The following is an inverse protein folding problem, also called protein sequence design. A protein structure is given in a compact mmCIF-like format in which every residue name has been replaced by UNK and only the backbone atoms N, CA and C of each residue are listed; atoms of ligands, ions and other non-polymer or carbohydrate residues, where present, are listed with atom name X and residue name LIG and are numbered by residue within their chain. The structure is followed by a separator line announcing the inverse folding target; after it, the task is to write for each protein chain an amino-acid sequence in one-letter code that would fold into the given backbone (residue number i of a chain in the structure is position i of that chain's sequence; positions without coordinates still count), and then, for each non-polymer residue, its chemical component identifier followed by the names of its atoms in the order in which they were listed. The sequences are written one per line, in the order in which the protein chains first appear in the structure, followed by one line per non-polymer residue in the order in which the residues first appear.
data_IF_372080978842
#
_entry.id   IF_372080978842
#
_cell.length_a   1.000
_cell.length_b   1.000
_cell.length_c   1.000
_cell.angle_alpha   90.00
_cell.angle_beta   90.00
_cell.angle_gamma   90.00
#
_symmetry.space_group_name_H-M   'P 1'
#
loop_
_entity.id
_entity.type
_entity.pdbx_description
1 polymer ?
#
# COMPACT_ATOMS: atom_id res chain seq x y z
N UNK A 1 -49.33 27.43 21.35
CA UNK A 1 -49.34 26.46 20.71
C UNK A 1 -48.46 26.65 19.46
N UNK A 2 -47.86 28.05 19.19
CA UNK A 2 -46.85 28.49 17.67
C UNK A 2 -45.70 28.51 18.21
N UNK A 3 -45.18 28.42 19.59
CA UNK A 3 -43.64 28.18 19.89
C UNK A 3 -43.06 26.66 19.68
N UNK A 4 -44.19 25.39 19.53
CA UNK A 4 -43.64 24.03 19.20
C UNK A 4 -42.95 23.52 18.10
N UNK A 5 -43.59 24.42 17.27
CA UNK A 5 -43.30 24.47 15.52
C UNK A 5 -41.54 24.61 14.98
N UNK A 6 -41.70 25.76 15.44
CA UNK A 6 -40.08 26.56 15.41
C UNK A 6 -38.92 25.85 15.96
N UNK A 7 -39.22 25.06 16.97
CA UNK A 7 -38.18 24.26 17.71
C UNK A 7 -38.15 22.74 17.07
N UNK A 8 -39.23 22.60 16.66
CA UNK A 8 -38.74 21.21 15.25
C UNK A 8 -38.55 21.14 14.26
N UNK A 9 -38.62 22.83 13.58
CA UNK A 9 -37.59 23.17 12.23
C UNK A 9 -36.25 23.39 12.71
N UNK A 10 -35.89 23.85 13.97
CA UNK A 10 -34.52 24.05 14.11
C UNK A 10 -33.74 22.47 14.23
N UNK A 11 -34.39 21.30 15.04
CA UNK A 11 -33.88 19.94 15.00
C UNK A 11 -34.07 19.39 13.89
N UNK A 12 -35.08 19.60 12.84
CA UNK A 12 -35.08 18.86 11.38
C UNK A 12 -33.54 19.59 10.63
N UNK A 13 -33.81 20.69 10.78
CA UNK A 13 -32.31 21.79 9.70
C UNK A 13 -31.05 21.08 10.37
N UNK A 14 -31.03 20.55 11.54
CA UNK A 14 -29.98 20.41 12.22
C UNK A 14 -29.15 18.98 11.31
N UNK A 15 -30.37 17.94 11.42
CA UNK A 15 -29.65 16.43 10.61
C UNK A 15 -29.46 16.75 9.13
N UNK A 16 -30.47 17.88 8.72
CA UNK A 16 -30.22 18.27 7.43
C UNK A 16 -28.78 18.78 7.03
N UNK A 17 -28.76 19.46 8.19
CA UNK A 17 -27.20 20.15 8.05
C UNK A 17 -25.85 19.00 8.31
N UNK A 18 -26.28 18.40 9.29
CA UNK A 18 -25.51 17.34 9.71
C UNK A 18 -25.27 16.44 8.25
N UNK A 19 -26.24 16.13 7.41
CA UNK A 19 -26.51 14.94 6.54
C UNK A 19 -25.33 16.02 5.54
N UNK A 20 -25.92 17.28 5.22
CA UNK A 20 -24.85 17.85 3.97
C UNK A 20 -23.54 17.94 4.47
N UNK A 21 -23.45 18.49 5.64
CA UNK A 21 -21.52 18.01 6.09
C UNK A 21 -21.27 17.07 6.45
N UNK A 22 -21.80 15.80 6.55
CA UNK A 22 -21.44 14.18 6.04
C UNK A 22 -21.01 13.80 4.53
N UNK A 23 -19.51 14.89 4.40
CA UNK A 23 -18.86 14.18 3.05
C UNK A 23 -19.77 13.68 1.71
N UNK A 24 -20.12 14.82 1.08
CA UNK A 24 -20.83 14.79 -0.43
C UNK A 24 -20.10 13.36 -1.23
N UNK A 25 -18.49 12.76 -0.73
CA UNK A 25 -18.23 11.86 -1.45
C UNK A 25 -18.18 9.85 -0.91
N UNK A 26 -19.09 9.98 0.33
CA UNK A 26 -18.81 9.12 0.96
C UNK A 26 -20.38 8.26 0.80
N UNK A 27 -21.50 8.77 0.66
CA UNK A 27 -22.55 8.19 0.49
C UNK A 27 -23.56 8.32 -1.01
N UNK A 28 -22.74 8.70 -1.66
CA UNK A 28 -24.01 8.70 -2.90
C UNK A 28 -23.89 7.83 -3.39
N UNK A 29 -25.50 7.66 -3.38
CA UNK A 29 -26.24 6.49 -4.06
C UNK A 29 -26.81 5.65 -5.72
N UNK A 30 -26.11 6.93 -6.22
CA UNK A 30 -25.84 6.50 -7.66
C UNK A 30 -24.81 4.58 -7.91
N UNK A 31 -25.86 4.17 -8.04
CA UNK A 31 -25.46 2.34 -8.31
C UNK A 31 -25.09 2.80 -9.77
N UNK A 32 -24.15 2.86 -9.91
CA UNK A 32 -22.89 3.02 -11.12
C UNK A 32 -22.66 1.56 -11.17
N UNK A 33 -23.07 0.92 -12.72
CA UNK A 33 -22.58 -0.43 -12.85
C UNK A 33 -21.27 -0.26 -13.01
N UNK A 34 -20.27 -1.66 -12.04
CA UNK A 34 -19.09 -1.24 -12.21
C UNK A 34 -18.47 -1.54 -13.76
N UNK A 35 -17.65 -0.63 -13.97
CA UNK A 35 -17.23 -1.25 -15.68
C UNK A 35 -15.43 -1.23 -15.49
N UNK A 36 -14.87 -2.34 -16.14
CA UNK A 36 -13.87 -3.39 -15.91
C UNK A 36 -12.95 -1.92 -16.26
N UNK A 37 -11.62 -2.09 -15.12
CA UNK A 37 -10.36 -0.92 -15.62
C UNK A 37 -10.49 -1.18 -17.05
N UNK A 38 -9.78 -0.85 -17.68
CA UNK A 38 -9.01 -0.94 -19.25
C UNK A 38 -7.58 -1.15 -18.95
N UNK A 39 -6.93 -0.60 -17.44
CA UNK A 39 -5.52 -0.87 -17.01
C UNK A 39 -5.00 -2.27 -16.71
N UNK A 40 -4.04 -2.37 -17.32
CA UNK A 40 -2.68 -3.70 -17.11
C UNK A 40 -2.87 -4.13 -16.26
N UNK A 41 -3.17 -5.20 -15.51
CA UNK A 41 -3.46 -5.34 -13.70
C UNK A 41 -1.64 -6.34 -13.64
N UNK A 42 -2.02 -7.25 -14.94
CA UNK A 42 -0.62 -8.20 -14.95
C UNK A 42 0.09 -8.20 -15.76
N UNK A 43 1.21 -8.91 -16.11
CA UNK A 43 1.65 -9.28 -17.11
C UNK A 43 1.32 -10.35 -18.12
N UNK A 44 0.61 -10.61 -19.21
CA UNK A 44 0.06 -11.68 -19.58
C UNK A 44 1.20 -12.46 -20.23
N UNK A 45 2.52 -11.94 -20.87
CA UNK A 45 3.30 -12.62 -21.38
C UNK A 45 4.25 -12.50 -19.85
N UNK A 46 5.31 -14.11 -20.00
CA UNK A 46 6.19 -13.99 -19.25
C UNK A 46 7.31 -12.73 -19.49
N UNK A 47 7.65 -12.09 -18.11
CA UNK A 47 8.66 -10.54 -18.22
C UNK A 47 9.77 -11.04 -17.01
N UNK A 48 10.99 -10.88 -17.53
CA UNK A 48 11.74 -10.64 -17.08
C UNK A 48 12.16 -10.05 -16.01
N UNK A 49 11.14 -8.71 -15.72
CA UNK A 49 11.53 -7.44 -15.16
C UNK A 49 9.31 -7.22 -15.15
N UNK A 50 9.17 -7.12 -13.79
CA UNK A 50 8.21 -6.62 -13.58
C UNK A 50 8.31 -5.47 -12.45
N UNK A 51 7.40 -4.26 -12.31
CA UNK A 51 7.99 -3.04 -11.56
C UNK A 51 6.48 -2.21 -11.34
N UNK A 52 6.33 -2.83 -10.14
CA UNK A 52 4.81 -1.69 -10.03
C UNK A 52 4.98 -1.12 -8.64
N UNK A 53 4.64 0.66 -8.86
CA UNK A 53 3.67 1.45 -8.00
C UNK A 53 3.17 2.44 -8.11
N UNK A 54 3.06 3.32 -7.83
CA UNK A 54 1.69 4.73 -8.83
C UNK A 54 2.59 5.24 -9.98
N UNK A 55 3.52 5.33 -10.39
CA UNK A 55 4.20 5.64 -11.77
C UNK A 55 4.98 5.45 -12.54
N UNK A 56 4.24 5.40 -13.80
CA UNK A 56 4.84 4.64 -15.03
C UNK A 56 6.24 5.08 -15.28
N UNK A 57 6.37 6.33 -15.27
CA UNK A 57 7.54 7.01 -15.90
C UNK A 57 9.08 6.77 -14.77
N UNK A 58 8.82 6.54 -13.59
CA UNK A 58 9.63 6.06 -12.90
C UNK A 58 9.66 4.62 -12.96
N UNK A 59 8.91 3.61 -13.27
CA UNK A 59 8.86 2.59 -13.61
C UNK A 59 9.95 2.23 -15.03
N UNK A 60 9.70 3.05 -16.29
CA UNK A 60 10.78 2.90 -16.98
C UNK A 60 11.99 3.55 -17.12
N UNK A 61 12.05 4.61 -16.15
CA UNK A 61 13.16 5.31 -16.22
C UNK A 61 14.28 3.91 -15.25
N UNK A 62 13.61 3.76 -14.26
CA UNK A 62 14.24 2.07 -13.39
C UNK A 62 15.06 1.01 -14.13
N UNK A 63 14.04 0.31 -15.83
CA UNK A 63 14.05 -0.39 -16.80
C UNK A 63 15.01 -0.01 -16.59
N UNK A 64 15.26 1.21 -17.29
CA UNK A 64 16.34 1.86 -18.53
C UNK A 64 17.52 2.29 -17.45
N UNK A 65 17.70 2.15 -16.61
CA UNK A 65 18.90 2.23 -15.51
C UNK A 65 18.86 0.98 -15.55
N UNK A 66 18.46 0.09 -15.50
CA UNK A 66 18.72 -1.32 -15.06
C UNK A 66 19.96 -1.95 -16.00
N UNK A 67 19.63 -1.70 -16.93
CA UNK A 67 19.74 -1.74 -18.45
C UNK A 67 20.89 -1.12 -19.02
N UNK A 68 21.78 0.41 -19.01
CA UNK A 68 22.44 0.70 -19.07
C UNK A 68 23.64 0.57 -17.86
N UNK A 69 23.23 0.33 -16.86
CA UNK A 69 24.25 0.44 -15.91
C UNK A 69 25.32 -1.03 -15.96
N UNK A 70 26.18 -0.94 -16.55
CA UNK A 70 27.50 -2.29 -16.48
C UNK A 70 27.64 -2.73 -14.96
N UNK A 71 27.05 -2.40 -14.14
CA UNK A 71 26.96 -2.83 -12.87
C UNK A 71 26.42 -4.59 -12.37
N UNK A 72 26.34 -5.52 -11.89
CA UNK A 72 26.29 -6.66 -11.67
C UNK A 72 25.30 -6.48 -10.30
N UNK A 73 23.76 -6.23 -10.30
CA UNK A 73 22.98 -6.28 -9.00
C UNK A 73 22.39 -7.34 -8.66
N UNK A 74 22.47 -8.01 -7.85
CA UNK A 74 21.59 -8.83 -6.78
C UNK A 74 20.40 -8.58 -6.47
N UNK A 75 19.57 -9.67 -6.56
CA UNK A 75 17.73 -9.27 -6.79
C UNK A 75 17.88 -8.29 -5.22
N UNK A 76 18.49 -8.15 -4.15
CA UNK A 76 18.35 -7.44 -2.79
C UNK A 76 18.94 -6.29 -3.36
N UNK A 77 19.92 -5.90 -3.92
CA UNK A 77 20.55 -4.69 -4.58
C UNK A 77 19.26 -3.95 -5.31
N UNK A 78 18.64 -4.60 -6.38
CA UNK A 78 17.78 -4.10 -6.74
C UNK A 78 16.49 -3.72 -5.97
N UNK A 79 15.85 -4.54 -5.13
CA UNK A 79 15.05 -4.29 -4.50
C UNK A 79 14.88 -2.94 -3.61
N UNK A 80 16.43 -3.14 -3.19
CA UNK A 80 16.47 -1.73 -1.97
C UNK A 80 16.86 -0.54 -3.04
N UNK A 81 17.66 -0.16 -4.61
CA UNK A 81 17.49 0.81 -5.13
C UNK A 81 15.64 1.19 -5.24
N UNK A 82 14.65 0.21 -5.58
CA UNK A 82 13.91 0.51 -5.90
C UNK A 82 13.00 0.92 -4.92
N UNK A 83 13.44 0.86 -3.79
CA UNK A 83 13.00 0.68 -2.09
C UNK A 83 12.98 2.43 -2.32
N UNK A 84 14.45 2.53 -2.17
CA UNK A 84 14.90 4.20 -2.24
C UNK A 84 13.99 5.23 -3.72
N UNK A 85 13.58 4.60 -4.83
CA UNK A 85 13.07 5.86 -5.75
C UNK A 85 11.58 5.97 -5.02
N UNK A 86 11.29 4.82 -4.36
CA UNK A 86 9.63 4.89 -3.93
C UNK A 86 9.54 6.42 -2.39
N UNK A 87 10.62 6.81 -2.08
CA UNK A 87 10.72 7.86 -1.20
C UNK A 87 11.00 8.94 -1.83
N UNK A 88 10.72 9.65 -3.02
CA UNK A 88 10.87 10.41 -3.92
C UNK A 88 9.44 10.51 -4.22
N UNK A 89 8.59 9.50 -4.33
CA UNK A 89 7.38 9.32 -5.28
C UNK A 89 6.17 9.99 -4.12
N UNK A 90 6.47 9.26 -2.65
CA UNK A 90 5.84 9.78 -1.60
C UNK A 90 6.72 10.01 -0.68
N UNK A 91 7.30 11.39 -0.38
CA UNK A 91 7.51 11.60 1.08
C UNK A 91 6.87 11.79 2.09
N UNK A 92 5.48 11.54 2.00
CA UNK A 92 4.34 11.74 2.87
C UNK A 92 3.99 10.09 3.97
N UNK A 93 4.64 8.98 2.78
CA UNK A 93 4.04 7.63 3.04
C UNK A 93 5.61 6.96 2.96
N UNK A 94 6.37 7.16 2.61
CA UNK A 94 8.49 6.39 2.18
C UNK A 94 9.32 7.70 2.69
N UNK A 95 9.03 7.86 3.55
CA UNK A 95 9.98 8.87 4.44
C UNK A 95 11.27 8.20 5.09
N UNK A 96 12.23 8.69 5.73
CA UNK A 96 13.16 7.52 6.57
C UNK A 96 12.81 7.39 8.18
N UNK A 97 11.75 7.79 8.58
CA UNK A 97 10.69 8.04 9.78
C UNK A 97 10.07 6.56 9.53
N UNK A 98 9.24 6.40 8.00
CA UNK A 98 8.36 5.40 8.30
C UNK A 98 8.35 4.06 8.54
N UNK A 99 7.88 3.10 8.60
CA UNK A 99 7.29 1.99 8.91
C UNK A 99 7.75 1.40 8.02
N UNK A 100 7.94 0.05 7.30
CA UNK A 100 8.60 -0.47 6.26
C UNK A 100 8.09 -2.22 6.97
N UNK A 101 7.27 -3.01 5.59
CA UNK A 101 6.99 -4.12 5.99
C UNK A 101 7.15 -4.49 4.44
N UNK A 102 7.90 -5.67 4.27
CA UNK A 102 8.79 -6.36 3.03
C UNK A 102 8.20 -7.87 3.20
N UNK A 103 7.84 -8.37 2.22
CA UNK A 103 8.06 -9.85 1.17
C UNK A 103 8.98 -9.59 0.47
N UNK A 104 10.08 -10.97 0.40
CA UNK A 104 11.36 -11.08 0.14
C UNK A 104 11.21 -12.18 0.06
N UNK A 105 11.51 -12.86 -1.44
CA UNK A 105 11.98 -14.19 -2.20
C UNK A 105 13.12 -13.90 -3.17
N UNK A 106 14.25 -14.65 -2.14
CA UNK A 106 15.70 -14.94 -3.59
C UNK A 106 15.72 -16.47 -3.59
N UNK A 107 16.91 -16.89 -4.08
CA UNK A 107 17.35 -17.86 -3.79
C UNK A 107 17.53 -18.66 -3.06
N UNK A 108 17.81 -18.12 -1.91
CA UNK A 108 18.90 -17.82 -0.84
C UNK A 108 17.34 -18.25 -0.14
N UNK A 109 16.04 -17.72 0.43
CA UNK A 109 14.79 -18.23 1.20
C UNK A 109 13.77 -16.93 0.50
N UNK A 110 12.40 -17.11 1.40
CA UNK A 110 11.28 -16.20 1.48
C UNK A 110 11.79 -15.70 3.00
N UNK A 111 11.68 -14.14 3.09
CA UNK A 111 11.32 -13.65 4.76
C UNK A 111 10.20 -12.60 4.68
N UNK A 112 9.69 -12.86 5.85
CA UNK A 112 8.87 -10.99 6.32
C UNK A 112 10.02 -10.39 7.01
N UNK A 113 9.88 -8.97 6.92
CA UNK A 113 10.43 -8.20 7.84
C UNK A 113 8.84 -7.00 7.97
N UNK A 114 9.30 -6.65 9.18
CA UNK A 114 8.38 -5.35 9.58
C UNK A 114 9.46 -4.62 10.70
N UNK A 115 9.85 -3.55 10.13
CA UNK A 115 10.82 -2.35 10.33
C UNK A 115 10.12 -1.60 11.10
N UNK A 116 9.62 -1.49 12.40
CA UNK A 116 9.19 0.06 13.02
C UNK A 116 10.02 0.42 14.74
N UNK A 117 9.72 1.87 14.59
CA UNK A 117 10.31 2.07 16.20
C UNK A 117 9.15 3.10 16.93
N UNK A 118 8.65 2.68 18.16
CA UNK A 118 8.41 3.72 19.13
C UNK A 118 8.56 5.00 18.86
N UNK A 119 9.88 5.28 18.79
CA UNK A 119 10.98 6.79 19.16
C UNK A 119 10.35 7.18 17.73
N UNK A 120 10.15 8.44 18.06
CA UNK A 120 9.98 9.15 16.42
C UNK A 120 11.14 10.12 15.69
N UNK A 121 12.55 10.07 16.21
CA UNK A 121 13.43 10.16 16.27
C UNK A 121 13.86 8.90 15.34
N UNK A 122 14.02 7.81 15.28
CA UNK A 122 14.30 6.45 14.82
C UNK A 122 13.83 6.87 13.10
N UNK A 123 14.90 5.97 12.54
CA UNK A 123 14.63 5.67 11.06
C UNK A 123 14.19 4.35 10.67
N UNK A 124 13.73 3.88 10.62
CA UNK A 124 13.13 2.16 10.27
C UNK A 124 13.08 1.68 8.84
N UNK A 125 12.48 3.04 8.19
CA UNK A 125 12.70 2.43 6.88
C UNK A 125 14.26 2.52 6.00
N UNK A 126 14.98 3.72 6.73
CA UNK A 126 17.01 3.44 5.69
C UNK A 126 17.31 2.24 6.66
N UNK A 127 16.70 1.87 8.03
CA UNK A 127 17.25 0.68 8.95
C UNK A 127 16.99 -0.66 7.74
N UNK A 128 15.88 -0.76 7.61
CA UNK A 128 15.31 -1.48 6.36
C UNK A 128 16.37 -1.98 5.82
N UNK A 129 16.09 -1.27 4.74
CA UNK A 129 17.23 -1.23 3.36
C UNK A 129 18.47 -1.82 3.80
N UNK A 130 19.14 -1.12 4.76
CA UNK A 130 20.55 -1.41 5.43
C UNK A 130 20.51 -3.25 6.00
N UNK A 131 19.53 -3.52 6.70
CA UNK A 131 19.08 -4.56 7.27
C UNK A 131 19.30 -5.52 5.95
N UNK A 132 18.45 -5.58 4.57
CA UNK A 132 17.81 -6.18 3.92
C UNK A 132 19.85 -6.69 2.72
N UNK A 133 20.18 -5.22 2.83
CA UNK A 133 21.59 -5.74 2.37
C UNK A 133 22.47 -6.75 2.82
N UNK A 134 22.60 -6.26 4.37
CA UNK A 134 23.40 -6.87 5.46
C UNK A 134 22.80 -8.33 5.05
N UNK A 135 21.76 -9.03 5.25
CA UNK A 135 21.15 -10.16 5.12
C UNK A 135 21.71 -10.79 4.32
N UNK A 136 21.18 -10.42 2.65
CA UNK A 136 21.54 -10.79 1.70
C UNK A 136 22.92 -10.79 1.10
N UNK A 137 23.91 -10.54 1.87
CA UNK A 137 25.04 -10.84 1.61
C UNK A 137 25.90 -9.44 0.64
N UNK A 138 25.00 -7.98 -0.28
CA UNK A 138 25.17 -7.23 -0.84
C UNK A 138 26.52 -6.46 -0.45
N UNK A 139 27.62 -6.90 -1.83
CA UNK A 139 28.77 -5.83 -2.15
C UNK A 139 28.39 -4.16 -2.05
N UNK A 140 27.47 -3.86 -2.32
CA UNK A 140 26.95 -2.66 -2.02
C UNK A 140 26.41 -1.81 -0.86
N UNK A 141 27.37 -0.87 -0.08
CA UNK A 141 25.77 0.09 0.77
C UNK A 141 25.04 0.80 0.77
N UNK A 142 24.36 1.11 1.14
CA UNK A 142 22.92 2.02 1.49
C UNK A 142 23.21 3.26 0.75
N UNK A 143 24.47 3.82 1.05
CA UNK A 143 24.80 4.98 0.39
C UNK A 143 25.87 4.67 -1.13
N UNK A 144 26.28 3.87 -1.33
CA UNK A 144 26.72 3.69 -2.76
C UNK A 144 25.86 3.66 -3.31
N UNK A 145 24.32 2.67 -3.10
CA UNK A 145 23.71 2.07 -4.13
C UNK A 145 22.52 3.79 -4.16
N UNK A 146 22.59 4.85 -3.27
CA UNK A 146 21.83 5.83 -3.37
C UNK A 146 22.71 6.77 -4.05
N UNK A 147 24.22 6.89 -4.40
CA UNK A 147 24.52 7.40 -4.88
C UNK A 147 24.48 7.18 -6.41
N UNK A 148 24.77 6.00 -6.62
CA UNK A 148 24.25 5.82 -8.00
C UNK A 148 23.29 6.19 -8.39
N UNK A 149 22.25 5.68 -7.98
CA UNK A 149 20.30 6.77 -8.49
C UNK A 149 20.89 8.00 -8.43
N UNK A 150 21.33 8.60 -7.57
CA UNK A 150 21.34 10.42 -7.16
C UNK A 150 22.47 10.60 -8.71
N UNK A 151 23.39 9.92 -9.38
CA UNK A 151 24.12 10.59 -10.73
C UNK A 151 23.15 10.07 -12.02
N UNK A 152 22.62 8.81 -12.05
CA UNK A 152 22.36 8.05 -13.05
C UNK A 152 21.04 8.13 -13.49
N UNK A 153 19.93 8.04 -12.29
CA UNK A 153 18.65 8.23 -12.76
C UNK A 153 18.19 9.52 -12.55
N UNK A 154 17.04 9.54 -13.62
CA UNK A 154 16.57 10.44 -13.89
C UNK A 154 15.54 11.28 -13.26
N UNK A 155 15.18 12.91 -13.21
CA UNK A 155 14.48 12.78 -12.33
C UNK A 155 12.95 13.13 -13.18
N UNK A 156 12.10 11.98 -13.01
CA UNK A 156 10.72 11.79 -13.40
C UNK A 156 9.68 11.71 -12.09
N UNK A 157 10.10 11.95 -10.97
CA UNK A 157 9.12 12.37 -10.29
C UNK A 157 8.01 13.31 -10.39
N UNK A 158 6.64 12.81 -10.26
CA UNK A 158 5.33 13.43 -10.31
C UNK A 158 4.39 13.32 -9.77
N UNK A 159 4.08 13.84 -9.07
CA UNK A 159 2.40 13.69 -8.03
C UNK A 159 1.66 12.98 -8.37
N UNK A 160 0.99 12.03 -7.46
CA UNK A 160 0.30 10.96 -7.94
C UNK A 160 -1.34 11.52 -7.08
N UNK A 161 -1.87 10.94 -7.58
CA UNK A 161 -3.29 11.30 -7.28
C UNK A 161 -3.40 10.94 -5.16
N UNK A 162 -3.27 10.13 -4.79
CA UNK A 162 -2.90 10.35 -2.97
C UNK A 162 -2.32 11.48 -2.60
N UNK A 163 -1.38 11.75 -3.12
CA UNK A 163 -0.53 12.61 -2.75
C UNK A 163 -0.82 13.90 -2.91
N UNK A 164 -1.26 14.53 -4.47
CA UNK A 164 -2.29 15.99 -4.39
C UNK A 164 -3.55 15.45 -3.44
N UNK A 165 -3.91 14.59 -3.06
CA UNK A 165 -4.94 14.56 -1.91
C UNK A 165 -4.50 15.09 -0.17
N UNK A 166 -3.19 14.46 -0.46
CA UNK A 166 -2.54 14.49 0.76
C UNK A 166 -2.17 15.93 0.95
N UNK A 167 -1.42 16.53 0.04
CA UNK A 167 -1.24 18.18 -0.37
C UNK A 167 -2.39 18.74 0.03
N UNK A 168 -3.10 18.53 -0.71
CA UNK A 168 -4.56 19.52 -0.59
C UNK A 168 -5.11 19.87 0.73
N UNK A 169 -5.72 18.65 1.41
CA UNK A 169 -5.63 18.52 2.41
C UNK A 169 -5.48 19.06 3.86
N UNK A 170 -3.51 19.47 3.62
CA UNK A 170 -2.53 19.71 4.43
C UNK A 170 -2.45 21.56 3.78
N UNK A 171 -2.71 22.05 2.66
CA UNK A 171 -2.22 23.51 2.33
C UNK A 171 -1.50 24.15 3.02
N UNK A 172 -2.80 24.63 4.09
CA UNK A 172 -2.34 25.88 5.19
C UNK A 172 -1.04 25.30 6.21
N UNK A 173 -0.68 24.03 6.47
CA UNK A 173 0.47 23.76 7.48
C UNK A 173 1.74 23.58 6.08
N UNK A 174 1.37 23.49 4.78
CA UNK A 174 2.59 22.86 4.24
C UNK A 174 3.03 24.82 3.89
N UNK A 175 2.26 25.53 3.71
CA UNK A 175 2.15 26.85 3.51
C UNK A 175 3.34 27.89 4.52
N UNK A 176 2.67 27.37 5.63
CA UNK A 176 3.69 27.68 7.46
C UNK A 176 5.28 27.33 7.24
N UNK A 177 5.10 26.53 6.39
CA UNK A 177 6.89 25.79 6.69
C UNK A 177 7.56 26.53 5.04
N UNK A 178 8.99 27.51 5.36
CA UNK A 178 9.32 28.02 4.16
C UNK A 178 10.13 26.69 3.10
N UNK A 179 10.53 25.57 3.65
CA UNK A 179 10.89 24.34 2.91
C UNK A 179 9.69 23.68 1.99
N UNK A 180 8.92 23.39 3.15
CA UNK A 180 7.27 22.49 2.36
C UNK A 180 6.63 23.65 0.98
N UNK A 181 6.31 24.51 1.55
CA UNK A 181 5.62 26.11 0.56
C UNK A 181 6.41 26.24 -0.47
N UNK A 182 8.09 25.55 -0.56
CA UNK A 182 8.92 26.13 -1.40
C UNK A 182 8.70 24.80 -2.31
N UNK A 183 8.85 23.65 -2.19
CA UNK A 183 9.28 22.60 -2.85
C UNK A 183 7.68 22.01 -3.31
N UNK A 184 6.56 22.59 -2.75
CA UNK A 184 4.95 21.78 -3.12
C UNK A 184 4.09 23.15 -3.07
N UNK A 185 4.59 23.81 -3.22
CA UNK A 185 3.42 25.26 -3.86
C UNK A 185 3.90 25.54 -4.93
N UNK A 186 3.01 26.28 -5.88
CA UNK A 186 3.05 27.04 -6.75
C UNK A 186 2.31 28.12 -7.05
N UNK A 187 2.73 29.14 -6.51
CA UNK A 187 1.46 30.86 -6.15
C UNK A 187 1.22 29.69 -4.89
N UNK A 188 0.09 30.10 -4.44
CA UNK A 188 -1.01 30.09 -3.60
C UNK A 188 -1.35 28.53 -3.57
N UNK A 189 -0.99 27.49 -4.70
CA UNK A 189 -1.94 26.22 -5.12
C UNK A 189 -0.91 25.24 -4.49
N UNK A 190 -1.18 24.45 -3.89
CA UNK A 190 -0.33 22.69 -3.96
C UNK A 190 -0.19 22.25 -4.96
N UNK A 191 0.92 21.89 -5.03
CA UNK A 191 1.17 20.78 -6.24
C UNK A 191 0.22 19.56 -7.01
N UNK A 192 -0.21 19.38 -7.95
CA UNK A 192 -1.38 18.55 -8.29
C UNK A 192 -1.29 17.90 -9.18
N UNK A 193 -1.42 16.46 -9.40
CA UNK A 193 -1.30 15.47 -10.12
C UNK A 193 -0.86 15.35 -11.51
N UNK A 194 0.30 14.99 -11.62
CA UNK A 194 1.36 14.98 -12.70
C UNK A 194 2.15 16.11 -12.87
N UNK A 195 2.02 17.34 -11.44
CA UNK A 195 3.23 17.87 -11.55
C UNK A 195 4.72 17.54 -10.96
N UNK A 196 5.76 18.04 -11.45
CA UNK A 196 6.96 17.47 -11.11
C UNK A 196 7.08 17.33 -9.48
N UNK A 197 7.59 16.66 -9.21
CA UNK A 197 7.93 16.39 -7.44
C UNK A 197 9.28 16.98 -7.64
N UNK A 198 10.02 17.98 -6.47
CA UNK A 198 11.46 18.05 -6.59
C UNK A 198 12.61 16.92 -5.97
N UNK A 199 13.32 16.33 -7.00
CA UNK A 199 14.34 15.32 -6.80
C UNK A 199 15.41 15.40 -5.20
N UNK A 200 15.52 14.72 -4.38
CA UNK A 200 16.28 14.62 -3.40
C UNK A 200 17.61 13.77 -3.21
N UNK A 201 19.05 14.33 -3.17
CA UNK A 201 20.00 13.42 -3.20
C UNK A 201 20.02 12.46 -2.13
N UNK A 202 20.22 11.40 -2.26
CA UNK A 202 19.44 10.49 -1.59
C UNK A 202 20.49 10.02 -0.61
N UNK A 203 21.88 9.86 -1.08
CA UNK A 203 23.56 9.99 -0.65
C UNK A 203 23.34 10.96 0.07
N UNK A 204 23.20 12.25 -0.02
CA UNK A 204 23.01 13.40 1.01
C UNK A 204 22.19 12.77 2.41
N UNK A 205 21.19 12.85 1.78
CA UNK A 205 20.18 12.04 3.19
C UNK A 205 20.90 11.30 3.88
N UNK A 206 20.97 10.02 3.60
CA UNK A 206 21.22 8.91 4.61
C UNK A 206 23.10 9.28 4.99
N UNK A 207 23.85 10.09 4.34
CA UNK A 207 24.89 10.29 5.50
C UNK A 207 24.75 11.39 6.59
N UNK A 208 23.64 12.41 6.10
CA UNK A 208 23.41 14.05 6.98
C UNK A 208 22.10 12.87 8.16
N UNK A 209 21.55 12.06 8.08
CA UNK A 209 20.99 11.19 9.03
C UNK A 209 21.60 11.60 10.32
N UNK A 210 20.94 11.61 11.70
CA UNK A 210 21.30 12.09 12.51
C UNK A 210 21.74 10.30 13.25
N UNK A 211 22.50 9.87 13.65
CA UNK A 211 23.10 8.36 14.18
C UNK A 211 21.89 8.65 15.27
N UNK A 212 21.01 7.73 15.18
CA UNK A 212 19.62 7.82 15.58
C UNK A 212 19.71 6.35 17.25
N UNK A 213 20.10 6.85 18.62
CA UNK A 213 20.17 5.94 19.68
C UNK A 213 18.91 5.36 19.63
N UNK A 214 17.93 5.53 18.88
CA UNK A 214 16.60 5.21 18.84
C UNK A 214 15.69 3.85 18.42
N UNK A 215 15.43 3.02 19.09
CA UNK A 215 15.82 1.05 18.98
C UNK A 215 14.62 1.11 18.20
N UNK A 216 15.34 0.54 16.90
CA UNK A 216 14.44 0.18 15.77
C UNK A 216 13.86 -1.46 16.25
N UNK A 217 12.94 -1.97 15.92
CA UNK A 217 12.18 -2.99 15.96
C UNK A 217 12.01 -3.46 14.76
N UNK A 218 12.30 -5.06 14.97
CA UNK A 218 12.55 -5.60 13.41
C UNK A 218 11.48 -7.14 14.44
N UNK A 219 10.56 -7.33 13.58
CA UNK A 219 9.25 -8.19 13.44
C UNK A 219 9.44 -9.24 12.36
N UNK A 220 9.74 -10.86 12.23
CA UNK A 220 9.98 -11.62 11.03
C UNK A 220 8.53 -12.05 11.46
N UNK A 221 8.03 -12.25 12.36
CA UNK A 221 7.30 -13.70 12.62
C UNK A 221 5.97 -13.78 12.06
N UNK A 222 5.27 -14.65 11.12
CA UNK A 222 3.82 -14.49 10.60
C UNK A 222 3.49 -15.87 11.65
N UNK A 223 2.02 -15.42 11.69
CA UNK A 223 0.86 -16.46 12.07
C UNK A 223 0.51 -17.58 11.30
N UNK A 224 0.62 -18.72 11.50
CA UNK A 224 -0.07 -19.49 10.81
C UNK A 224 -1.84 -20.35 11.33
N UNK A 225 -1.67 -20.31 10.32
CA UNK A 225 -3.25 -20.66 9.99
C UNK A 225 -3.82 -22.01 9.02
N UNK A 226 -3.82 -22.63 9.38
CA UNK A 226 -4.52 -24.02 8.43
C UNK A 226 -5.72 -23.91 7.82
N UNK A 227 -6.33 -23.89 6.17
CA UNK A 227 -7.23 -23.27 5.94
C UNK A 227 -7.76 -25.16 5.85
N UNK A 228 -9.46 -25.19 5.49
CA UNK A 228 -10.24 -26.35 5.38
C UNK A 228 -9.63 -26.73 4.10
N UNK A 229 -8.80 -25.96 3.38
CA UNK A 229 -8.37 -26.53 2.21
C UNK A 229 -6.87 -27.50 1.81
N UNK A 230 -6.46 -27.76 3.11
CA UNK A 230 -5.21 -27.89 3.58
C UNK A 230 -3.87 -26.61 3.00
N UNK A 231 -4.27 -25.20 2.63
CA UNK A 231 -3.49 -24.65 2.07
C UNK A 231 -2.70 -24.16 3.82
N UNK A 232 -1.81 -24.03 3.79
CA UNK A 232 -1.21 -22.78 5.12
C UNK A 232 -1.39 -21.49 4.60
N UNK A 233 -2.04 -20.68 5.47
CA UNK A 233 -1.72 -19.03 5.57
C UNK A 233 -0.90 -18.74 6.39
N UNK A 234 0.39 -17.79 6.16
CA UNK A 234 0.80 -17.27 6.96
C UNK A 234 1.05 -15.59 7.08
N UNK A 235 0.62 -15.06 8.40
CA UNK A 235 0.12 -13.87 8.60
C UNK A 235 0.74 -12.92 9.01
N UNK A 236 0.87 -11.97 9.11
CA UNK A 236 1.64 -10.48 9.91
C UNK A 236 0.24 -10.05 11.03
N UNK A 237 -0.72 -11.35 10.84
CA UNK A 237 -2.20 -10.96 11.37
C UNK A 237 -2.47 -12.26 12.21
N UNK A 238 -3.06 -12.58 13.54
CA UNK A 238 -3.89 -14.06 13.62
C UNK A 238 -5.51 -14.08 12.66
N UNK A 239 -5.03 -14.90 11.98
CA UNK A 239 -6.55 -14.92 11.15
C UNK A 239 -7.42 -15.84 11.28
N UNK A 240 -7.22 -16.15 12.86
CA UNK A 240 -7.91 -17.21 13.65
C UNK A 240 -9.68 -16.64 13.82
N UNK A 241 -8.82 -14.96 14.59
CA UNK A 241 -9.80 -13.84 14.91
C UNK A 241 -10.93 -13.77 14.20
N UNK A 242 -10.97 -13.95 12.42
CA UNK A 242 -11.73 -13.85 12.26
C UNK A 242 -13.14 -14.56 12.20
N UNK A 243 -12.36 -16.35 12.19
CA UNK A 243 -13.21 -17.71 12.14
C UNK A 243 -14.25 -17.25 13.33
N UNK A 244 -14.15 -16.47 14.53
CA UNK A 244 -14.66 -16.63 15.67
C UNK A 244 -15.37 -14.88 15.79
N UNK A 245 -15.69 -14.34 14.73
CA UNK A 245 -15.72 -13.16 14.31
C UNK A 245 -15.43 -12.00 14.40
N UNK A 246 -14.19 -11.89 15.11
CA UNK A 246 -13.21 -10.74 16.02
C UNK A 246 -12.50 -9.89 14.86
N UNK A 247 -13.70 -9.02 14.48
CA UNK A 247 -13.22 -7.99 14.02
C UNK A 247 -12.63 -6.64 14.26
N UNK A 248 -10.84 -6.71 13.77
CA UNK A 248 -10.37 -5.62 14.17
C UNK A 248 -10.67 -4.29 13.32
N UNK A 249 -11.34 -3.69 13.85
CA UNK A 249 -11.87 -2.43 13.12
C UNK A 249 -11.17 -1.32 13.71
N UNK A 250 -9.76 -0.57 12.70
CA UNK A 250 -9.42 0.41 13.27
C UNK A 250 -9.91 1.98 13.16
N UNK A 251 -9.90 2.71 14.45
CA UNK A 251 -10.50 4.15 13.91
C UNK A 251 -10.09 4.76 12.60
N UNK A 252 -9.08 4.73 12.18
CA UNK A 252 -8.18 5.11 10.82
C UNK A 252 -8.01 4.21 10.05
N UNK A 253 -7.61 4.68 8.68
CA UNK A 253 -7.45 3.72 7.79
C UNK A 253 -5.93 3.54 7.77
N UNK A 254 -5.56 2.29 7.24
CA UNK A 254 -4.09 1.75 7.48
C UNK A 254 -3.80 2.52 5.74
N UNK A 255 -3.34 3.85 5.87
CA UNK A 255 -2.96 4.35 4.05
C UNK A 255 -1.40 3.94 4.30
N UNK A 256 -1.20 3.07 3.15
CA UNK A 256 0.30 2.55 2.78
C UNK A 256 0.66 3.37 1.20
N UNK A 257 1.83 2.97 1.07
CA UNK A 257 2.31 3.43 -0.30
C UNK A 257 2.99 1.68 -0.95
N UNK A 258 2.44 1.13 -1.65
CA UNK A 258 2.70 -0.52 -2.03
C UNK A 258 3.46 -0.42 -3.08
N UNK A 259 4.29 -1.46 -3.26
CA UNK A 259 5.51 -0.87 -4.54
C UNK A 259 5.78 -1.99 -4.37
N UNK A 260 6.50 -3.20 -5.87
CA UNK A 260 7.06 -3.97 -5.88
C UNK A 260 7.98 -4.16 -7.07
N UNK A 261 8.84 -5.01 -7.26
CA UNK A 261 9.78 -5.30 -8.10
C UNK A 261 9.61 -7.19 -8.29
N UNK A 262 9.61 -7.72 -9.43
CA UNK A 262 9.86 -9.39 -9.34
C UNK A 262 10.87 -9.46 -10.56
N UNK A 263 11.48 -10.43 -11.14
CA UNK A 263 12.90 -10.32 -11.75
C UNK A 263 12.45 -12.09 -11.45
N UNK A 264 13.90 -12.48 -12.75
CA UNK A 264 13.80 -13.76 -12.65
C UNK A 264 14.98 -14.51 -11.31
N UNK A 265 15.39 -13.44 -10.72
CA UNK A 265 16.32 -13.71 -9.54
C UNK A 265 14.91 -13.53 -8.10
N UNK A 266 14.28 -13.37 -8.37
CA UNK A 266 13.36 -13.34 -7.12
C UNK A 266 12.16 -12.31 -7.05
N UNK A 267 11.56 -12.40 -6.10
CA UNK A 267 10.29 -11.15 -6.34
C UNK A 267 10.03 -10.47 -4.72
N UNK A 268 9.80 -9.44 -4.21
CA UNK A 268 9.61 -8.23 -3.28
C UNK A 268 8.69 -7.59 -3.42
N UNK A 269 7.31 -7.50 -2.51
CA UNK A 269 6.53 -6.64 -2.33
C UNK A 269 6.48 -6.01 -1.07
N UNK A 270 6.29 -4.59 -1.21
CA UNK A 270 6.41 -3.87 -0.03
C UNK A 270 5.54 -2.89 0.08
N UNK A 271 5.42 -1.95 1.60
CA UNK A 271 4.21 -0.87 2.08
C UNK A 271 5.18 -0.63 2.96
N UNK A 272 4.80 0.75 2.59
CA UNK A 272 5.57 1.68 3.85
C UNK A 272 4.11 2.72 4.31
N UNK A 273 4.66 3.00 5.48
CA UNK A 273 3.07 3.73 6.06
C UNK A 273 4.00 4.62 6.98
N UNK A 274 3.33 5.59 7.48
CA UNK A 274 3.32 6.85 8.81
C UNK A 274 2.26 7.08 9.23
N UNK A 275 1.85 6.96 10.46
CA UNK A 275 0.82 8.38 11.03
C UNK A 275 1.15 9.53 11.59
N UNK A 276 0.42 10.77 11.98
CA UNK A 276 0.97 11.58 12.26
C UNK A 276 1.25 12.56 12.14
N UNK A 277 1.50 12.76 10.93
CA UNK A 277 2.33 13.21 9.86
C UNK A 277 2.76 14.98 10.47
N UNK A 278 4.06 15.02 11.15
CA UNK A 278 4.64 16.13 11.57
C UNK A 278 5.07 17.25 10.12
N UNK A 279 4.33 18.52 10.42
CA UNK A 279 4.94 19.38 8.80
C UNK A 279 6.33 19.96 9.29
N UNK A 280 7.03 19.58 9.36
CA UNK A 280 8.92 19.62 9.92
C UNK A 280 9.68 18.34 8.94
N UNK A 281 10.60 18.69 7.78
CA UNK A 281 11.75 17.86 7.63
C UNK A 281 12.40 17.16 8.42
N UNK A 282 12.93 15.71 7.45
CA UNK A 282 13.70 15.42 8.27
C UNK A 282 14.96 15.59 7.74
N UNK A 283 15.61 15.84 8.85
CA UNK A 283 17.10 16.50 8.11
C UNK A 283 16.58 18.09 7.31
N UNK A 284 17.61 17.93 6.42
CA UNK A 284 17.32 19.47 5.23
C UNK A 284 16.71 18.96 4.12
N UNK A 285 15.72 18.07 4.02
CA UNK A 285 15.14 17.06 2.95
C UNK A 285 13.25 17.35 3.00
N UNK A 286 12.63 17.10 1.85
CA UNK A 286 11.60 17.22 1.70
C UNK A 286 10.37 16.47 2.04
N UNK A 287 11.04 15.04 2.76
CA UNK A 287 10.45 14.46 3.45
C UNK A 287 9.82 14.71 5.12
N UNK A 288 8.69 14.35 5.32
CA UNK A 288 7.77 14.48 6.33
C UNK A 288 7.90 13.74 7.28
N UNK A 289 8.25 14.20 8.47
CA UNK A 289 8.57 13.56 9.69
C UNK A 289 6.99 12.54 9.85
N UNK A 290 6.97 11.69 10.21
CA UNK A 290 5.86 10.98 11.09
C UNK A 290 6.20 9.71 12.19
N UNK A 291 5.14 9.26 12.79
CA UNK A 291 5.09 7.92 13.54
C UNK A 291 4.92 6.28 12.93
N UNK A 292 5.98 5.44 12.95
CA UNK A 292 6.05 4.48 12.58
C UNK A 292 5.36 3.32 13.55
N UNK A 293 5.61 3.36 14.43
CA UNK A 293 4.33 2.32 15.33
C UNK A 293 2.88 2.78 15.56
N UNK A 294 2.41 2.15 14.02
CA UNK A 294 1.05 2.10 13.81
C UNK A 294 0.81 1.00 13.24
N UNK A 295 -0.81 1.07 12.78
CA UNK A 295 -1.22 -0.62 12.63
C UNK A 295 -0.40 -0.24 11.05
N UNK A 296 -0.53 -2.33 10.62
CA UNK A 296 -0.01 -2.27 10.04
C UNK A 296 -0.87 -2.79 8.72
N UNK A 297 -0.68 -2.46 7.17
CA UNK A 297 -1.13 -3.13 5.85
C UNK A 297 -0.80 -5.03 6.60
N UNK A 298 -1.93 -5.65 6.18
CA UNK A 298 -1.62 -7.07 5.63
C UNK A 298 -1.19 -7.70 4.84
N UNK A 299 -0.18 -8.67 5.43
CA UNK A 299 0.49 -9.61 4.83
C UNK A 299 0.70 -10.62 4.95
N UNK A 300 0.10 -11.86 3.53
CA UNK A 300 -0.43 -13.16 3.86
C UNK A 300 0.72 -13.88 2.79
N UNK A 301 1.19 -14.66 3.32
CA UNK A 301 1.73 -16.02 2.37
C UNK A 301 1.11 -16.67 2.53
N UNK A 302 0.81 -17.27 1.41
CA UNK A 302 -0.13 -18.91 1.05
C UNK A 302 0.45 -20.00 0.68
N UNK A 303 0.74 -21.20 0.73
CA UNK A 303 1.47 -22.34 0.34
C UNK A 303 0.39 -23.17 0.42
N UNK A 304 0.45 -24.14 -0.90
CA UNK A 304 -0.23 -25.40 -1.12
C UNK A 304 0.33 -26.59 -0.86
N UNK A 305 0.26 -27.40 0.19
CA UNK A 305 1.13 -28.52 0.33
C UNK A 305 1.16 -29.77 -0.68
N UNK A 306 0.20 -29.37 -1.34
CA UNK A 306 0.05 -30.62 -2.61
C UNK A 306 0.35 -29.83 -3.72
N UNK A 307 1.10 -28.73 -3.87
CA UNK A 307 1.73 -27.88 -4.64
C UNK A 307 2.83 -27.03 -4.44
N UNK A 308 4.02 -27.20 -4.19
CA UNK A 308 5.07 -26.55 -3.66
C UNK A 308 5.78 -25.66 -4.14
N UNK A 309 5.50 -25.23 -5.23
CA UNK A 309 5.62 -24.77 -6.43
C UNK A 309 4.56 -23.40 -6.82
N UNK A 310 3.66 -23.73 -6.17
CA UNK A 310 2.20 -22.50 -6.43
C UNK A 310 2.49 -22.02 -5.07
N UNK A 311 2.62 -20.21 -5.12
CA UNK A 311 2.92 -19.58 -3.85
C UNK A 311 2.31 -17.82 -4.29
N UNK A 312 1.39 -17.70 -3.33
CA UNK A 312 0.82 -16.30 -3.45
C UNK A 312 1.46 -15.57 -2.24
N UNK A 313 1.31 -14.69 -2.29
CA UNK A 313 1.18 -13.80 -1.27
C UNK A 313 0.31 -12.42 -1.95
N UNK A 314 -0.51 -12.10 -0.60
CA UNK A 314 -1.55 -11.24 -0.33
C UNK A 314 -0.72 -9.73 0.25
N UNK A 315 -1.06 -8.63 -0.20
CA UNK A 315 -0.91 -7.58 0.86
C UNK A 315 -2.37 -6.19 0.32
N UNK A 316 -2.43 -6.13 1.94
CA UNK A 316 -3.69 -5.54 1.73
C UNK A 316 -3.56 -4.08 2.64
N UNK A 317 -4.20 -2.55 2.38
CA UNK A 317 -3.69 -1.57 2.41
C UNK A 317 -5.14 -0.99 2.35
N UNK A 318 -5.15 0.22 2.86
CA UNK A 318 -6.31 1.74 2.35
C UNK A 318 -7.64 1.27 3.23
N UNK A 319 -7.92 0.71 4.26
CA UNK A 319 -8.81 0.13 4.65
C UNK A 319 -8.49 0.07 6.52
N UNK A 320 -9.55 0.17 7.18
CA UNK A 320 -9.52 0.03 8.66
C UNK A 320 -9.64 -1.26 9.24
N UNK A 321 -9.50 -2.66 8.31
CA UNK A 321 -9.33 -3.60 8.71
C UNK A 321 -9.31 -4.59 7.37
N UNK A 322 -7.26 -4.40 6.68
CA UNK A 322 -7.05 -5.09 5.89
C UNK A 322 -6.93 -6.53 5.79
N UNK A 323 -6.57 -6.84 7.17
CA UNK A 323 -7.05 -8.99 7.69
C UNK A 323 -8.23 -9.38 7.24
N UNK A 324 -9.33 -8.94 7.41
CA UNK A 324 -10.58 -9.13 7.01
C UNK A 324 -10.67 -9.32 5.41
N UNK A 325 -9.91 -8.25 4.43
CA UNK A 325 -10.08 -8.67 3.24
C UNK A 325 -9.42 -9.81 2.45
N UNK A 326 -8.18 -9.94 2.52
CA UNK A 326 -7.43 -11.08 2.89
C UNK A 326 -7.85 -12.39 2.81
N UNK A 327 -8.49 -12.46 4.50
CA UNK A 327 -9.33 -13.44 5.06
C UNK A 327 -10.66 -13.69 4.36
N UNK A 328 -11.65 -12.49 3.61
CA UNK A 328 -12.74 -12.55 3.08
C UNK A 328 -12.14 -13.44 1.32
N UNK A 329 -11.23 -12.99 0.37
CA UNK A 329 -10.40 -13.69 -0.31
C UNK A 329 -10.25 -15.12 -0.52
N UNK A 330 -9.72 -15.23 1.27
CA UNK A 330 -9.41 -16.99 1.08
C UNK A 330 -10.64 -17.67 1.06
N UNK A 331 -11.58 -17.17 1.61
CA UNK A 331 -13.67 -17.59 1.66
C UNK A 331 -14.04 -17.94 0.31
N UNK A 332 -13.58 -16.82 -0.25
CA UNK A 332 -14.09 -16.81 -1.64
C UNK A 332 -13.46 -17.87 -2.87
N UNK A 333 -12.35 -18.49 -2.23
CA UNK A 333 -11.42 -19.98 -2.92
C UNK A 333 -10.26 -19.49 -4.01
N UNK A 334 -9.34 -19.05 -2.96
CA UNK A 334 -8.21 -19.33 -3.57
C UNK A 334 -7.65 -20.66 -3.70
N UNK A 335 -8.24 -21.71 -3.20
CA UNK A 335 -8.12 -23.20 -2.88
C UNK A 335 -7.99 -23.43 -4.94
N UNK A 336 -8.39 -23.03 -5.85
CA UNK A 336 -8.63 -23.64 -7.03
C UNK A 336 -7.76 -22.45 -8.16
N UNK A 337 -7.66 -21.58 -8.18
CA UNK A 337 -6.93 -20.48 -8.83
C UNK A 337 -5.40 -20.68 -9.37
N UNK A 338 -5.58 -21.01 -10.71
CA UNK A 338 -4.44 -21.59 -11.52
C UNK A 338 -3.48 -20.47 -12.30
N UNK A 339 -4.30 -19.65 -12.74
CA UNK A 339 -3.52 -18.80 -13.28
C UNK A 339 -3.55 -16.63 -13.18
N UNK A 340 -2.90 -16.35 -12.91
CA UNK A 340 -2.81 -14.55 -12.98
C UNK A 340 -4.22 -13.91 -12.98
N UNK A 341 -4.76 -14.43 -14.23
CA UNK A 341 -6.39 -13.92 -14.70
C UNK A 341 -6.97 -14.12 -13.58
N UNK A 342 -7.16 -15.25 -12.87
CA UNK A 342 -7.87 -15.39 -11.86
C UNK A 342 -8.14 -15.21 -10.73
N UNK A 343 -6.37 -14.83 -9.94
CA UNK A 343 -5.98 -14.05 -9.06
C UNK A 343 -6.94 -12.89 -9.76
N UNK A 344 -6.55 -11.67 -10.53
CA UNK A 344 -6.70 -10.71 -10.82
C UNK A 344 -8.11 -10.81 -10.28
N UNK A 345 -8.90 -11.39 -11.30
CA UNK A 345 -10.68 -11.18 -11.04
C UNK A 345 -10.70 -11.57 -9.33
N UNK A 346 -10.32 -12.30 -8.49
CA UNK A 346 -10.38 -12.66 -7.47
C UNK A 346 -10.29 -11.10 -6.67
N UNK A 347 -8.74 -10.73 -6.62
CA UNK A 347 -8.89 -9.44 -5.91
C UNK A 347 -9.88 -8.46 -6.31
N UNK A 348 -10.34 -8.23 -8.03
CA UNK A 348 -11.13 -7.39 -8.27
C UNK A 348 -12.75 -6.90 -7.99
N UNK A 349 -13.03 -8.78 -7.19
CA UNK A 349 -14.25 -8.70 -6.83
C UNK A 349 -14.86 -7.89 -5.59
N UNK A 350 -15.84 -7.57 -5.14
CA UNK A 350 -16.65 -6.65 -4.15
C UNK A 350 -15.99 -7.02 -3.01
N UNK A 351 -15.35 -6.11 -2.43
CA UNK A 351 -15.26 -6.34 -0.86
C UNK A 351 -16.12 -6.03 0.15
N UNK A 352 -16.02 -6.42 1.52
CA UNK A 352 -16.98 -6.26 2.71
C UNK A 352 -16.10 -6.11 3.86
N UNK A 353 -16.82 -5.08 4.96
CA UNK A 353 -16.05 -4.72 5.68
C UNK A 353 -17.65 -5.28 7.34
N UNK A 354 -17.30 -5.92 7.98
CA UNK A 354 -17.97 -6.42 8.98
C UNK A 354 -17.93 -5.17 10.18
N UNK A 355 -18.69 -4.70 10.82
CA UNK A 355 -18.75 -3.90 11.98
C UNK A 355 -19.25 -4.50 13.23
N UNK A 356 -19.08 -4.50 14.10
CA UNK A 356 -19.54 -4.88 15.26
C UNK A 356 -19.58 -3.84 16.26
N UNK A 357 -21.31 -4.09 17.19
CA UNK A 357 -21.54 -2.72 17.79
C UNK A 357 -22.27 -1.42 17.29
N UNK A 358 -23.38 -1.56 16.93
CA UNK A 358 -24.08 -2.86 16.09
C UNK A 358 -23.43 -3.59 14.98
N UNK A 359 -24.17 -4.63 14.65
CA UNK A 359 -23.46 -5.11 13.62
C UNK A 359 -23.98 -4.92 12.10
N UNK A 360 -23.24 -4.74 11.49
CA UNK A 360 -23.46 -3.77 10.33
C UNK A 360 -22.54 -4.01 9.06
N UNK A 361 -23.24 -3.99 7.80
CA UNK A 361 -22.27 -4.93 6.80
C UNK A 361 -21.63 -3.18 6.05
N UNK A 362 -20.56 -3.13 5.86
CA UNK A 362 -20.09 -2.32 4.86
C UNK A 362 -19.69 -2.99 3.36
N UNK A 363 -20.36 -2.61 2.27
CA UNK A 363 -20.05 -3.33 0.77
C UNK A 363 -20.10 -2.32 -0.32
N UNK A 364 -18.91 -3.02 -1.07
CA UNK A 364 -18.84 -2.40 -2.37
C UNK A 364 -19.59 -2.69 -3.77
N UNK A 365 -21.08 -1.93 -3.49
CA UNK A 365 -22.03 -2.72 -4.14
C UNK A 365 -21.91 -2.65 -5.69
N UNK A 366 -21.46 -1.48 -6.49
CA UNK A 366 -21.08 -1.01 -7.53
C UNK A 366 -20.15 -2.08 -8.05
N UNK A 367 -19.42 -2.82 -7.28
CA UNK A 367 -18.47 -4.08 -7.67
C UNK A 367 -19.30 -5.48 -8.01
N UNK A 368 -20.67 -5.33 -7.68
CA UNK A 368 -21.26 -6.74 -7.18
C UNK A 368 -22.41 -6.89 -8.67
N UNK A 369 -22.88 -8.51 -8.51
CA UNK A 369 -23.81 -8.58 -9.11
C UNK A 369 -25.07 -8.34 -8.41
N UNK A 370 -26.23 -8.32 -9.03
CA UNK A 370 -27.52 -7.98 -8.30
C UNK A 370 -27.64 -9.30 -7.46
N UNK A 371 -27.91 -10.39 -7.71
CA UNK A 371 -27.70 -11.71 -6.87
C UNK A 371 -26.56 -11.58 -5.83
N UNK A 372 -25.31 -11.14 -5.54
CA UNK A 372 -24.81 -11.12 -4.68
C UNK A 372 -25.06 -9.92 -3.67
N UNK A 373 -25.93 -8.56 -4.30
CA UNK A 373 -26.55 -8.02 -3.26
C UNK A 373 -27.80 -8.64 -2.69
N UNK A 374 -28.99 -8.66 -3.86
CA UNK A 374 -30.01 -9.51 -3.10
C UNK A 374 -29.78 -11.07 -2.16
N UNK A 375 -28.78 -11.75 -2.17
CA UNK A 375 -28.02 -12.33 -1.56
C UNK A 375 -27.50 -11.95 0.30
N UNK A 376 -26.69 -10.50 0.12
CA UNK A 376 -26.70 -9.81 1.06
C UNK A 376 -27.72 -8.79 2.10
N UNK A 377 -29.04 -8.72 1.15
CA UNK A 377 -29.88 -8.26 1.88
C UNK A 377 -30.52 -8.75 2.46
N UNK A 378 -30.77 -10.32 2.05
CA UNK A 378 -31.22 -11.18 3.04
C UNK A 378 -30.45 -11.76 4.68
N UNK A 379 -29.60 -10.98 4.60
CA UNK A 379 -28.76 -11.28 6.09
C UNK A 379 -29.46 -10.62 7.15
N UNK A 380 -30.52 -9.66 6.84
CA UNK A 380 -31.08 -8.98 7.89
C UNK A 380 -30.40 -7.64 9.19
N UNK A 381 -29.27 -7.42 8.38
CA UNK A 381 -28.05 -6.83 8.96
C UNK A 381 -28.41 -5.09 7.98
N UNK A 382 -28.71 -4.19 8.51
CA UNK A 382 -27.68 -2.67 7.76
C UNK A 382 -26.60 -2.74 6.92
N UNK A 383 -26.74 -2.72 5.88
CA UNK A 383 -26.08 -2.50 4.77
C UNK A 383 -26.14 -1.28 4.26
N UNK A 384 -24.54 -0.80 4.15
CA UNK A 384 -23.77 0.35 3.65
C UNK A 384 -23.06 0.28 2.96
N UNK A 385 -23.38 1.16 1.39
CA UNK A 385 -22.51 1.32 0.41
C UNK A 385 -21.22 2.23 0.65
N UNK A 386 -20.33 1.45 0.21
CA UNK A 386 -19.38 2.19 -0.16
C UNK A 386 -18.53 2.22 -1.53
N UNK A 387 -17.86 2.75 -1.81
CA UNK A 387 -17.58 3.16 -3.35
C UNK A 387 -15.81 2.32 -3.22
N UNK A 388 -14.88 1.99 -2.08
CA UNK A 388 -13.90 1.55 -2.21
C UNK A 388 -13.63 1.55 -0.30
N UNK A 389 -13.23 0.37 -0.76
CA UNK A 389 -13.43 -0.20 1.30
C UNK A 389 -11.32 -0.64 1.54
N UNK A 390 -10.90 -0.78 0.65
CA UNK A 390 -9.53 -0.55 0.42
C UNK A 390 -8.85 -1.31 -1.13
N UNK A 391 -7.38 -1.62 -1.04
CA UNK A 391 -7.00 -2.48 -1.81
C UNK A 391 -6.13 -3.89 -1.71
N UNK A 392 -6.00 -4.48 -2.70
CA UNK A 392 -5.02 -5.88 -2.34
C UNK A 392 -4.17 -6.07 -3.72
N UNK A 393 -3.01 -5.77 -3.45
CA UNK A 393 -1.97 -6.74 -4.06
C UNK A 393 -1.64 -7.91 -4.04
N UNK A 394 -1.31 -8.57 -5.04
CA UNK A 394 -0.54 -10.10 -5.24
C UNK A 394 0.92 -10.36 -6.06
N UNK A 395 1.77 -11.22 -5.60
CA UNK A 395 2.69 -11.92 -6.55
C UNK A 395 1.89 -13.40 -6.29
N UNK A 396 1.72 -13.54 -7.47
CA UNK A 396 1.75 -15.00 -8.01
C UNK A 396 2.89 -15.79 -8.75
N UNK A 397 2.89 -16.90 -7.84
CA UNK A 397 4.38 -17.66 -8.60
C UNK A 397 3.20 -19.52 -9.01
N UNK A 398 3.25 -20.17 -10.07
CA UNK A 398 3.48 -21.51 -10.11
C UNK A 398 4.55 -22.12 -11.03
N UNK A 399 4.52 -22.95 -11.83
CA UNK A 399 5.66 -23.64 -12.45
C UNK A 399 5.93 -23.23 -13.75
N UNK A 400 4.79 -22.09 -14.50
CA UNK A 400 4.88 -21.78 -15.85
C UNK A 400 4.76 -20.38 -15.93
N UNK A 401 4.01 -19.92 -14.45
CA UNK A 401 3.98 -18.25 -14.17
C UNK A 401 4.23 -17.58 -13.04
N UNK A 402 4.71 -16.31 -13.20
CA UNK A 402 5.49 -15.90 -11.92
C UNK A 402 5.23 -14.47 -12.41
N UNK A 403 4.11 -13.79 -11.37
CA UNK A 403 3.77 -12.19 -12.03
C UNK A 403 3.18 -11.58 -10.43
N UNK A 404 3.28 -10.09 -10.33
CA UNK A 404 2.69 -9.17 -9.97
C UNK A 404 1.15 -9.24 -10.24
N UNK A 405 0.35 -8.93 -9.66
CA UNK A 405 -0.89 -8.52 -9.48
C UNK A 405 -1.16 -7.13 -9.44
N UNK A 406 -1.91 -6.21 -9.36
CA UNK A 406 -2.42 -4.63 -8.71
C UNK A 406 -3.78 -4.82 -9.01
N UNK A 407 -4.56 -4.30 -7.68
CA UNK A 407 -5.67 -4.23 -7.89
C UNK A 407 -6.24 -2.58 -8.86
N UNK A 408 -7.16 -2.81 -9.75
CA UNK A 408 -7.64 -1.79 -10.54
C UNK A 408 -8.24 -0.61 -9.30
N UNK A 409 -8.43 -0.44 -8.13
CA UNK A 409 -9.12 0.80 -7.16
C UNK A 409 -7.78 1.33 -6.62
N UNK A 410 -6.70 0.88 -7.22
CA UNK A 410 -5.22 1.76 -6.90
C UNK A 410 -4.81 2.71 -8.16
N UNK A 411 -4.04 3.73 -7.83
CA UNK A 411 -3.57 4.40 -8.92
C UNK A 411 -2.42 3.11 -9.77
N UNK A 412 -1.68 2.64 -8.65
CA UNK A 412 -0.80 1.45 -9.16
C UNK A 412 -0.60 1.26 -10.58
N UNK A 413 0.04 1.11 -11.33
CA UNK A 413 0.42 1.01 -12.50
C UNK A 413 1.48 -0.53 -12.79
N UNK A 414 1.42 -0.82 -13.28
CA UNK A 414 2.51 -2.22 -14.16
C UNK A 414 3.58 -1.85 -15.13
N UNK A 415 4.48 -2.20 -15.06
CA UNK A 415 5.81 -2.24 -16.51
C UNK A 415 6.08 -3.77 -16.31
N UNK A 416 6.15 -4.44 -17.92
CA UNK A 416 6.92 -5.83 -17.87
C UNK A 416 7.84 -5.33 -19.03
N UNK A 417 8.98 -5.70 -18.54
CA UNK A 417 9.90 -5.80 -19.65
C UNK A 417 10.60 -7.24 -20.03
N UNK A 418 11.04 -7.36 -21.04
CA UNK A 418 11.20 -9.17 -21.57
C UNK A 418 12.86 -9.23 -20.83
#
# INVERSE_FOLDING_TARGET
MRVSFILLLFFASSCAYFINNFDQNRLSQDISTYKPSNKKLYCEQKSELQLVNSNIESQKAFSNFLEKTKLKFTFADKAVLWSLIQMNLRPDLASPTSKLQIFIQTKDGFDYFHFYSKEQSAHPYIYGLQHILKKYKSRYSLIKLAALLDQNFPNVFTVNKDFEDFLSKNEQRIASHPLFKKEYMRADETLKENEKIPRIKLSKLIRELPKSRAKIKINESLFEHKTDSNMIASCNYDMKLYNSSIYLIHEDFIRSHLFGIKTNQGSFLASSTQRKVKFAPVGSSIFFKGESQTRSAAFCSFKSPKDKDKKLWLVSSESRDPGQHIYHILEYGIKSKTSPKEISELIAFSRHLFLEDPTRLIFESNRSSKQQLDGLLKLNLPIYNARKLGNVWAMYKDKNDHNIIIDDRTDGQITCTK
#
